data_IF_860981359991
#
_entry.id   IF_860981359991
#
_cell.length_a   1.000
_cell.length_b   1.000
_cell.length_c   1.000
_cell.angle_alpha   90.00
_cell.angle_beta   90.00
_cell.angle_gamma   90.00
#
_symmetry.space_group_name_H-M   'P 1'
#
loop_
_entity.id
_entity.type
_entity.pdbx_description
1 polymer ?
#
# COMPACT_ATOMS: atom_id res chain seq x y z
N UNK A 1 15.53 -70.74 -33.23
CA UNK A 1 16.15 -69.10 -32.61
C UNK A 1 15.06 -68.31 -32.66
N UNK A 2 14.66 -68.08 -31.67
CA UNK A 2 13.13 -67.09 -31.58
C UNK A 2 13.76 -65.67 -31.22
N UNK A 3 13.65 -64.92 -32.13
CA UNK A 3 13.51 -63.15 -31.89
C UNK A 3 12.56 -63.07 -31.93
N UNK A 4 12.29 -62.50 -30.73
CA UNK A 4 11.09 -61.76 -30.09
C UNK A 4 11.22 -60.22 -30.23
N UNK A 5 10.92 -59.78 -31.15
CA UNK A 5 10.53 -58.23 -31.77
C UNK A 5 9.88 -57.53 -30.98
N UNK A 6 10.39 -56.83 -29.85
CA UNK A 6 9.57 -55.89 -29.07
C UNK A 6 8.90 -54.51 -29.43
N UNK A 7 8.05 -54.44 -30.16
CA UNK A 7 6.87 -53.51 -30.44
C UNK A 7 7.19 -52.23 -29.34
N UNK A 8 7.71 -51.24 -29.43
CA UNK A 8 7.67 -50.14 -29.13
C UNK A 8 6.95 -49.25 -29.51
N UNK A 9 5.64 -49.31 -28.99
CA UNK A 9 4.73 -48.32 -28.69
C UNK A 9 5.12 -46.97 -28.49
N UNK A 10 5.42 -45.70 -29.30
CA UNK A 10 5.63 -44.85 -28.98
C UNK A 10 4.37 -43.85 -29.05
N UNK A 11 4.00 -43.93 -27.91
CA UNK A 11 2.91 -43.20 -26.81
C UNK A 11 3.21 -41.83 -27.09
N UNK A 12 2.81 -40.66 -28.56
CA UNK A 12 2.73 -39.69 -28.32
C UNK A 12 1.54 -38.90 -27.64
N UNK A 13 2.07 -38.37 -26.23
CA UNK A 13 1.03 -37.56 -25.66
C UNK A 13 1.42 -35.96 -26.03
N UNK A 14 0.11 -35.79 -27.46
CA UNK A 14 0.27 -34.80 -27.34
C UNK A 14 -0.08 -33.61 -26.37
N UNK A 15 0.94 -33.26 -25.52
CA UNK A 15 0.00 -32.30 -24.56
C UNK A 15 -0.26 -30.70 -25.67
N UNK A 16 -1.27 -31.25 -25.21
CA UNK A 16 -1.92 -29.77 -25.80
C UNK A 16 -2.00 -28.76 -24.90
N UNK A 17 -0.94 -28.21 -25.35
CA UNK A 17 -0.53 -26.72 -24.40
C UNK A 17 -1.56 -25.80 -24.90
N UNK A 18 -3.29 -25.81 -24.18
CA UNK A 18 -3.86 -24.88 -24.03
C UNK A 18 -3.61 -23.71 -23.28
N UNK A 19 -2.79 -22.63 -24.40
CA UNK A 19 -2.64 -21.49 -24.17
C UNK A 19 -3.93 -20.87 -23.55
N UNK A 20 -4.34 -20.77 -22.51
CA UNK A 20 -5.51 -19.89 -22.23
C UNK A 20 -4.48 -18.34 -22.36
N UNK A 21 -5.31 -17.64 -23.19
CA UNK A 21 -4.94 -16.79 -23.16
C UNK A 21 -5.08 -15.63 -21.64
N UNK A 22 -4.13 -15.94 -21.05
CA UNK A 22 -4.68 -14.98 -19.49
C UNK A 22 -4.77 -13.69 -20.29
N UNK A 23 -5.89 -12.87 -21.06
CA UNK A 23 -6.16 -11.97 -21.26
C UNK A 23 -5.38 -10.56 -19.75
N UNK A 24 -4.76 -10.99 -19.77
CA UNK A 24 -4.04 -9.76 -19.16
C UNK A 24 -5.26 -8.53 -19.45
N UNK A 25 -6.51 -8.48 -19.14
CA UNK A 25 -6.91 -7.00 -19.33
C UNK A 25 -5.57 -5.90 -18.52
N UNK A 26 -5.40 -5.12 -19.93
CA UNK A 26 -4.85 -4.16 -19.84
C UNK A 26 -5.98 -3.23 -19.25
N UNK A 27 -6.39 -3.30 -18.02
CA UNK A 27 -6.76 -2.27 -17.09
C UNK A 27 -5.34 -1.71 -17.10
N UNK A 28 -5.29 -0.51 -17.75
CA UNK A 28 -4.56 0.58 -17.47
C UNK A 28 -5.53 1.55 -16.38
N UNK A 29 -5.23 0.86 -15.39
CA UNK A 29 -5.65 1.18 -14.17
C UNK A 29 -5.02 2.35 -13.83
N UNK A 30 -5.00 3.66 -14.65
CA UNK A 30 -4.97 4.79 -14.58
C UNK A 30 -4.73 4.62 -13.03
N UNK A 31 -3.62 5.10 -12.27
CA UNK A 31 -3.30 5.10 -10.97
C UNK A 31 -3.59 6.58 -10.99
N UNK A 32 -4.95 6.54 -9.78
CA UNK A 32 -6.03 7.16 -9.68
C UNK A 32 -5.24 8.85 -9.86
N UNK A 33 -5.32 9.49 -10.55
CA UNK A 33 -4.20 10.90 -10.62
C UNK A 33 -4.97 11.55 -9.37
N UNK A 34 -3.89 11.69 -8.82
CA UNK A 34 -3.60 12.54 -7.08
C UNK A 34 -4.06 14.22 -7.70
N UNK A 35 -5.34 14.33 -7.95
CA UNK A 35 -5.22 15.78 -8.28
C UNK A 35 -4.14 16.23 -7.12
N UNK A 36 -3.42 17.31 -7.53
CA UNK A 36 -2.61 18.12 -6.79
C UNK A 36 -3.61 19.25 -6.57
N UNK A 37 -4.00 18.68 -4.65
CA UNK A 37 -4.54 19.75 -3.61
C UNK A 37 -3.18 20.59 -3.68
N UNK A 38 -3.76 21.94 -4.17
CA UNK A 38 -2.69 23.13 -4.09
C UNK A 38 -2.36 23.55 -2.14
N UNK A 39 -1.25 22.78 -2.21
CA UNK A 39 -0.48 22.58 -0.69
C UNK A 39 -1.37 22.67 0.23
N UNK A 40 -1.88 21.40 0.41
CA UNK A 40 -2.64 20.91 2.13
C UNK A 40 -2.25 19.92 2.60
N UNK A 41 -2.92 20.03 4.16
CA UNK A 41 -2.85 18.87 4.95
C UNK A 41 -3.80 18.15 4.81
N UNK A 42 -4.06 17.32 4.43
CA UNK A 42 -4.97 15.56 4.68
C UNK A 42 -4.85 15.05 5.94
N UNK A 43 -5.71 15.05 6.56
CA UNK A 43 -6.00 14.23 7.38
C UNK A 43 -6.72 12.65 7.27
N UNK A 44 -6.66 11.68 7.69
CA UNK A 44 -7.31 10.95 7.65
C UNK A 44 -7.22 9.85 9.10
N UNK A 45 -8.49 9.53 9.47
CA UNK A 45 -8.80 8.65 10.37
C UNK A 45 -9.14 7.41 10.31
N UNK A 46 -8.38 6.48 10.86
CA UNK A 46 -9.05 5.03 10.80
C UNK A 46 -8.18 3.89 11.78
N UNK A 47 -7.45 2.62 11.55
CA UNK A 47 -6.68 2.07 11.98
C UNK A 47 -6.18 0.99 11.72
N UNK A 48 -4.95 0.31 12.45
CA UNK A 48 -4.21 -0.33 11.75
C UNK A 48 -4.37 -1.56 12.99
N UNK A 49 -5.20 -2.49 12.25
CA UNK A 49 -5.12 -3.53 12.91
C UNK A 49 -6.90 -2.91 13.85
N UNK A 50 -6.85 -3.51 15.02
CA UNK A 50 -7.85 -3.17 16.29
C UNK A 50 -7.36 -1.16 16.73
N UNK A 51 -6.49 -0.91 16.66
CA UNK A 51 -5.76 0.57 17.53
C UNK A 51 -6.07 1.52 16.42
N UNK A 52 -6.71 2.54 16.81
CA UNK A 52 -6.65 3.64 16.20
C UNK A 52 -5.97 4.76 16.20
N UNK A 53 -5.82 5.04 14.95
CA UNK A 53 -4.84 5.85 14.19
C UNK A 53 -5.42 7.10 13.37
N UNK A 54 -4.49 8.13 13.52
CA UNK A 54 -4.37 9.34 12.22
C UNK A 54 -3.62 9.57 11.44
N UNK A 55 -3.52 9.45 10.46
CA UNK A 55 -2.39 10.12 9.51
C UNK A 55 -2.73 11.50 8.99
N UNK A 56 -1.54 11.49 8.65
CA UNK A 56 -1.15 13.16 8.46
C UNK A 56 -0.33 13.44 6.88
N UNK A 57 -1.35 13.79 5.71
CA UNK A 57 -0.39 14.11 4.39
C UNK A 57 -0.39 15.56 4.19
N UNK A 58 1.14 16.18 3.88
CA UNK A 58 1.49 17.01 3.47
C UNK A 58 1.28 16.97 2.24
N UNK A 59 0.84 17.71 1.38
CA UNK A 59 1.85 17.98 0.05
C UNK A 59 1.97 19.45 0.30
N UNK A 60 3.02 19.56 0.76
CA UNK A 60 4.15 21.38 0.81
C UNK A 60 5.03 20.86 0.22
N UNK A 61 5.19 21.61 -0.94
CA UNK A 61 6.41 21.76 -1.95
C UNK A 61 7.56 22.07 -1.18
N UNK A 62 7.87 21.57 -0.06
CA UNK A 62 9.66 21.56 0.58
C UNK A 62 10.61 20.87 -0.04
N UNK A 63 10.18 19.14 -1.18
CA UNK A 63 10.72 18.94 -2.43
C UNK A 63 9.82 18.05 -3.15
N UNK A 64 9.80 18.65 -4.72
CA UNK A 64 9.19 17.85 -5.37
C UNK A 64 8.92 16.39 -5.68
N UNK A 65 9.65 15.87 -4.62
CA UNK A 65 9.78 14.01 -4.63
C UNK A 65 9.87 13.56 -3.79
N UNK A 66 9.27 14.23 -2.38
CA UNK A 66 8.92 13.81 -1.30
C UNK A 66 7.51 14.18 -0.37
N UNK A 67 6.55 13.84 -0.36
CA UNK A 67 5.28 14.35 0.37
C UNK A 67 5.48 13.79 1.36
N UNK A 68 5.55 14.70 2.30
CA UNK A 68 5.46 14.30 4.04
C UNK A 68 4.34 13.48 4.09
N UNK A 69 4.39 12.50 5.39
CA UNK A 69 3.46 11.20 5.71
C UNK A 69 3.90 10.81 7.25
N UNK A 70 2.73 10.89 7.96
CA UNK A 70 2.69 10.81 9.24
C UNK A 70 1.52 9.99 9.96
N UNK A 71 2.11 9.63 10.56
CA UNK A 71 0.87 9.27 11.58
C UNK A 71 1.17 8.70 13.27
N UNK A 72 -0.14 8.38 13.79
CA UNK A 72 0.27 8.39 15.58
C UNK A 72 -1.00 7.57 15.71
N UNK A 73 -0.94 7.14 16.72
CA UNK A 73 -1.69 6.21 17.53
C UNK A 73 -2.78 7.33 18.54
N UNK A 74 -4.17 6.73 18.29
CA UNK A 74 -4.97 7.73 19.06
C UNK A 74 -5.68 6.97 20.08
N UNK A 75 -6.06 5.37 20.04
CA UNK A 75 -5.93 4.61 21.09
C UNK A 75 -5.18 4.40 22.24
N UNK A 76 -3.72 3.99 21.63
CA UNK A 76 -2.98 3.67 22.57
C UNK A 76 -1.34 4.69 22.82
N UNK A 77 -0.87 5.04 23.95
CA UNK A 77 0.30 6.22 23.69
C UNK A 77 1.47 5.25 23.62
N UNK A 78 1.96 5.74 22.27
CA UNK A 78 2.80 5.42 21.86
C UNK A 78 3.70 6.66 21.50
N UNK A 79 5.37 6.08 21.66
CA UNK A 79 6.05 7.41 20.96
C UNK A 79 5.27 8.98 22.16
N UNK A 80 4.88 8.46 22.99
CA UNK A 80 4.62 9.69 23.74
C UNK A 80 3.52 10.71 23.07
N UNK A 81 2.35 10.25 22.25
CA UNK A 81 1.36 10.23 21.72
C UNK A 81 2.26 11.45 20.42
N UNK A 82 3.21 11.52 20.08
CA UNK A 82 4.10 12.47 19.26
C UNK A 82 3.57 11.53 17.33
N UNK A 83 3.61 12.42 16.71
CA UNK A 83 3.60 11.58 15.05
C UNK A 83 4.58 10.67 14.95
N UNK A 84 5.05 9.72 14.28
CA UNK A 84 5.92 8.96 13.59
C UNK A 84 6.08 9.41 12.22
N UNK A 85 7.16 9.67 11.73
CA UNK A 85 7.46 10.22 9.74
C UNK A 85 7.64 8.94 9.36
N UNK A 86 6.93 8.76 8.47
CA UNK A 86 7.17 7.79 7.39
C UNK A 86 7.94 8.46 5.66
N UNK A 87 8.80 7.20 5.54
CA UNK A 87 9.86 7.79 4.47
C UNK A 87 9.54 7.03 3.19
N UNK A 88 9.02 7.28 1.95
CA UNK A 88 8.50 6.81 0.83
C UNK A 88 10.03 5.83 0.73
N UNK A 89 9.55 4.89 0.00
CA UNK A 89 10.89 3.45 -0.24
C UNK A 89 10.14 3.39 -1.86
N UNK A 90 9.07 3.70 -2.31
CA UNK A 90 9.29 3.12 -3.79
C UNK A 90 7.35 2.75 -3.93
N UNK A 91 7.14 1.92 -5.01
CA UNK A 91 6.02 1.50 -5.24
C UNK A 91 6.35 -0.15 -5.50
N UNK A 92 5.35 -0.68 -5.20
CA UNK A 92 5.28 -2.53 -5.64
C UNK A 92 3.52 -2.55 -5.33
N UNK A 93 3.46 -3.38 -6.89
CA UNK A 93 2.12 -3.88 -7.25
C UNK A 93 1.13 -3.29 -7.20
N UNK A 94 1.06 -1.61 -7.23
CA UNK A 94 0.37 -0.93 -7.34
C UNK A 94 0.00 0.20 -5.66
N UNK A 95 1.21 -0.55 -4.82
CA UNK A 95 1.16 -0.16 -3.45
C UNK A 95 2.37 0.50 -3.44
N UNK A 96 1.92 1.80 -3.27
CA UNK A 96 3.35 3.31 -2.34
C UNK A 96 3.89 2.32 -0.73
N UNK A 97 4.76 2.16 -0.77
CA UNK A 97 5.38 1.78 0.34
C UNK A 97 6.67 2.78 0.83
N UNK A 98 6.34 3.14 2.51
CA UNK A 98 6.47 3.82 3.61
C UNK A 98 7.59 2.97 4.31
N UNK A 99 8.33 3.07 4.80
CA UNK A 99 9.54 2.95 5.99
C UNK A 99 8.77 3.75 6.89
N UNK A 100 8.64 3.01 8.35
CA UNK A 100 8.83 3.41 9.65
C UNK A 100 10.32 3.85 10.33
N UNK A 101 10.45 4.53 10.85
CA UNK A 101 11.45 4.89 11.77
C UNK A 101 11.64 5.01 12.93
N UNK A 102 12.24 4.39 14.08
CA UNK A 102 12.35 4.56 15.29
C UNK A 102 13.22 4.93 15.49
N UNK A 103 13.75 6.06 16.52
CA UNK A 103 14.67 6.08 17.05
C UNK A 103 16.27 5.58 16.21
N UNK A 104 15.71 5.72 14.44
CA UNK A 104 17.05 5.35 13.80
C UNK A 104 16.51 3.43 13.22
N UNK A 105 15.92 3.01 13.89
CA UNK A 105 16.16 1.81 13.28
C UNK A 105 14.68 1.75 12.33
N UNK A 106 14.28 0.67 11.25
CA UNK A 106 13.16 0.27 10.59
C UNK A 106 11.98 -0.67 11.64
N UNK A 107 11.02 0.38 12.45
CA UNK A 107 10.36 -0.50 12.98
C UNK A 107 9.14 -1.31 12.03
N UNK A 108 8.66 -1.19 10.85
CA UNK A 108 7.83 -1.31 10.21
C UNK A 108 7.69 -0.98 8.88
N UNK A 109 6.76 -1.45 8.03
CA UNK A 109 6.72 -0.86 6.30
C UNK A 109 5.12 -1.20 6.43
N UNK A 110 4.81 -0.16 5.88
CA UNK A 110 3.54 0.46 4.83
C UNK A 110 3.31 -0.14 3.90
N UNK A 111 2.66 -1.03 3.29
CA UNK A 111 2.17 -1.41 1.90
C UNK A 111 0.27 -0.40 1.26
N UNK A 112 0.87 0.50 1.00
CA UNK A 112 -0.45 1.41 1.01
C UNK A 112 -1.15 1.82 -0.06
N UNK A 113 -2.51 2.17 -0.73
CA UNK A 113 -3.14 2.83 -1.73
C UNK A 113 -3.74 3.99 -0.74
N UNK A 114 -3.27 4.85 -0.89
CA UNK A 114 -3.97 6.33 -1.10
C UNK A 114 -4.67 7.20 -1.94
N UNK A 115 -6.11 7.29 -1.41
CA UNK A 115 -7.27 8.28 -2.16
C UNK A 115 -6.92 9.84 -2.24
N UNK A 116 -7.47 10.96 -2.59
CA UNK A 116 -8.14 11.92 -1.51
C UNK A 116 -9.12 11.65 -0.54
N UNK A 117 -9.45 10.50 -0.60
CA UNK A 117 -10.94 10.03 0.62
C UNK A 117 -10.10 9.02 1.64
N UNK A 118 -9.46 8.35 1.51
CA UNK A 118 -9.15 6.97 1.50
C UNK A 118 -7.76 6.48 1.78
N UNK A 119 -6.64 6.21 2.78
CA UNK A 119 -5.79 5.24 3.21
C UNK A 119 -6.59 3.32 3.46
N UNK A 120 -6.05 2.22 2.44
CA UNK A 120 -6.04 1.15 2.29
C UNK A 120 -4.24 0.19 2.60
N UNK A 121 -4.86 -0.90 2.84
CA UNK A 121 -2.99 -1.95 2.96
C UNK A 121 -3.01 -2.50 4.14
N UNK A 122 -1.82 -2.50 4.41
CA UNK A 122 -1.36 -3.39 5.00
C UNK A 122 -0.14 -2.95 5.68
N UNK A 123 0.40 -2.77 7.23
CA UNK A 123 1.36 -2.66 8.14
C UNK A 123 2.08 -3.96 8.32
N UNK A 124 3.20 -3.85 8.35
CA UNK A 124 3.62 -4.98 8.16
C UNK A 124 5.25 -4.86 9.57
N UNK A 125 5.08 -4.98 10.80
CA UNK A 125 5.79 -4.91 12.06
C UNK A 125 7.56 -5.18 11.66
N UNK A 126 8.31 -5.43 12.59
CA UNK A 126 9.49 -5.76 12.67
C UNK A 126 9.59 -7.01 12.75
N UNK A 127 8.53 -7.66 13.64
CA UNK A 127 8.47 -9.52 13.45
C UNK A 127 7.67 -9.87 12.68
N UNK A 128 7.68 -8.99 11.33
CA UNK A 128 6.67 -9.82 10.36
C UNK A 128 5.22 -10.23 10.37
N UNK A 129 4.82 -9.43 11.30
CA UNK A 129 3.22 -9.86 11.71
C UNK A 129 2.51 -8.40 10.89
N UNK A 130 1.38 -8.90 10.18
CA UNK A 130 0.61 -7.99 9.15
C UNK A 130 -0.67 -7.37 9.93
N UNK A 131 -1.10 -6.16 9.96
CA UNK A 131 -1.95 -5.79 9.81
C UNK A 131 -2.44 -5.06 8.89
N UNK A 132 -4.26 -4.83 8.88
CA UNK A 132 -4.96 -4.07 8.00
C UNK A 132 -4.86 -2.79 7.88
N UNK A 133 -5.09 -2.21 7.59
CA UNK A 133 -5.09 -0.51 7.57
C UNK A 133 -6.32 -0.02 6.71
N UNK A 134 -6.82 0.76 7.84
CA UNK A 134 -8.05 1.32 6.84
C UNK A 134 -8.28 2.90 7.12
N UNK A 135 -8.49 3.64 6.51
CA UNK A 135 -8.32 5.11 7.46
C UNK A 135 -9.37 5.85 5.92
N UNK A 136 -9.93 7.10 6.60
CA UNK A 136 -11.10 7.72 5.77
C UNK A 136 -10.31 9.05 6.48
N UNK A 137 -10.37 9.91 4.91
CA UNK A 137 -9.84 11.49 5.32
C UNK A 137 -11.39 12.04 6.59
N UNK A 138 -10.51 12.66 7.16
CA UNK A 138 -11.57 13.37 8.22
C UNK A 138 -11.90 14.64 7.32
N UNK A 139 -13.15 14.83 7.16
CA UNK A 139 -14.23 16.63 6.91
C UNK A 139 -13.60 17.27 7.70
N UNK A 140 -12.70 18.54 7.06
CA UNK A 140 -12.67 19.91 8.15
C UNK A 140 -13.93 20.57 7.98
N UNK A 141 -14.61 20.40 8.65
CA UNK A 141 -15.21 21.83 8.62
C UNK A 141 -14.65 23.10 8.65
N UNK A 142 -14.71 23.29 7.19
CA UNK A 142 -14.13 24.98 6.88
C UNK A 142 -15.41 25.97 7.42
N UNK A 143 -15.37 25.93 8.56
CA UNK A 143 -16.27 27.07 8.99
C UNK A 143 -15.50 28.73 8.65
N UNK A 144 -15.23 28.95 7.00
CA UNK A 144 -15.20 29.94 6.99
C UNK A 144 -16.89 30.41 6.78
N UNK A 145 -16.70 31.11 8.08
CA UNK A 145 -18.39 32.03 8.20
C UNK A 145 -18.02 33.61 7.53
N UNK A 146 -18.66 33.60 6.14
CA UNK A 146 -18.64 34.84 5.64
C UNK A 146 -19.34 35.80 6.04
N UNK A 147 -17.81 36.50 6.53
CA UNK A 147 -17.75 37.81 7.07
C UNK A 147 -17.72 39.06 5.55
#
# INVERSE_FOLDING_TARGET
MKTTGKLFIAMSIAFGLSLSSAYAANTTETAPKVEAVNGGVIVYSGSIGHYGVEFTYTNLHVSPDEPFFSYRYTTINTNNGKSIDLKYSGEKNGYAIWKEYIKGKNTGTFYIQRTTNSITGTFVNSKGQKFNVNAKKVESESNWADE
#
